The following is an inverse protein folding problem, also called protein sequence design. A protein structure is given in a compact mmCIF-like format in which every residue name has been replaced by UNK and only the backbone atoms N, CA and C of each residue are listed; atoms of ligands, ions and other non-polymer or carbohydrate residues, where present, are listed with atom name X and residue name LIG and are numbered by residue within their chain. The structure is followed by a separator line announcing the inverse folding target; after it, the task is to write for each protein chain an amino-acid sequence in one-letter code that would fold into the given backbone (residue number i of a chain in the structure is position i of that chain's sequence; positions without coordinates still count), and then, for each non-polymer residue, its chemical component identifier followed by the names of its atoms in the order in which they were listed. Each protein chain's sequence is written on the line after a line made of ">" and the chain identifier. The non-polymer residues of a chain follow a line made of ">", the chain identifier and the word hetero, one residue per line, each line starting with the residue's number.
data_IF_820582939377
#
_entry.id   IF_820582939377
#
_cell.length_a   1.000
_cell.length_b   1.000
_cell.length_c   1.000
_cell.angle_alpha   90.00
_cell.angle_beta   90.00
_cell.angle_gamma   90.00
#
_symmetry.space_group_name_H-M   'P 1'
#
loop_
_entity.id
_entity.type
_entity.pdbx_description
1 polymer ?
#
# COMPACT_ATOMS: atom_id res chain seq x y z
N UNK A 1 -61.75 9.47 -50.21
CA UNK A 1 -62.21 10.38 -49.29
C UNK A 1 -61.66 9.56 -47.79
N UNK A 2 -60.33 10.05 -48.06
CA UNK A 2 -58.83 9.70 -47.01
C UNK A 2 -59.00 9.75 -45.79
N UNK A 3 -58.72 9.07 -44.98
CA UNK A 3 -58.02 9.09 -43.48
C UNK A 3 -59.00 9.56 -42.28
N UNK A 4 -59.73 8.05 -41.49
CA UNK A 4 -59.50 8.55 -40.75
C UNK A 4 -58.81 7.31 -39.49
N UNK A 5 -57.93 7.06 -39.89
CA UNK A 5 -56.48 5.70 -39.32
C UNK A 5 -56.13 6.60 -38.41
N UNK A 6 -55.39 7.62 -38.89
CA UNK A 6 -53.84 7.87 -38.89
C UNK A 6 -54.02 9.08 -37.46
N UNK A 7 -54.64 8.91 -36.51
CA UNK A 7 -54.83 9.72 -34.90
C UNK A 7 -54.54 8.88 -33.84
N UNK A 8 -54.17 7.30 -33.88
CA UNK A 8 -54.08 7.07 -32.74
C UNK A 8 -52.74 6.07 -32.79
N UNK A 9 -51.47 7.14 -33.32
CA UNK A 9 -50.16 6.31 -33.57
C UNK A 9 -49.31 7.64 -32.60
N UNK A 10 -49.68 8.71 -32.39
CA UNK A 10 -48.36 10.09 -32.31
C UNK A 10 -49.11 10.74 -30.90
N UNK A 11 -49.52 10.23 -29.94
CA UNK A 11 -49.71 10.78 -28.42
C UNK A 11 -49.58 9.84 -27.46
N UNK A 12 -48.49 9.55 -27.58
CA UNK A 12 -47.71 8.35 -26.52
C UNK A 12 -45.80 8.92 -26.36
N UNK A 13 -45.44 9.00 -25.47
CA UNK A 13 -44.06 9.03 -24.66
C UNK A 13 -43.38 9.98 -24.94
N UNK A 14 -43.94 11.43 -24.21
CA UNK A 14 -42.98 12.73 -23.47
C UNK A 14 -43.59 12.65 -21.92
N UNK A 15 -42.57 12.93 -21.09
CA UNK A 15 -42.57 12.83 -19.92
C UNK A 15 -42.38 11.76 -19.22
N UNK A 16 -41.81 10.85 -18.77
CA UNK A 16 -41.61 10.25 -17.59
C UNK A 16 -40.30 10.47 -17.14
N UNK A 17 -40.21 11.24 -15.98
CA UNK A 17 -38.25 11.86 -15.83
C UNK A 17 -37.97 11.02 -14.58
N UNK A 18 -37.31 9.97 -15.03
CA UNK A 18 -36.08 10.11 -14.19
C UNK A 18 -36.09 9.70 -13.11
N UNK A 19 -35.96 8.90 -12.28
CA UNK A 19 -35.37 8.68 -10.98
C UNK A 19 -35.60 7.21 -10.65
N UNK A 20 -34.53 6.24 -11.48
CA UNK A 20 -34.05 4.87 -10.96
C UNK A 20 -33.07 5.12 -10.67
N UNK A 21 -32.38 5.56 -9.46
CA UNK A 21 -30.94 5.65 -8.93
C UNK A 21 -30.99 3.88 -8.94
N UNK A 22 -30.06 3.19 -9.90
CA UNK A 22 -29.79 1.86 -10.10
C UNK A 22 -28.47 2.05 -9.18
N UNK A 23 -28.36 1.63 -7.85
CA UNK A 23 -27.37 1.22 -6.77
C UNK A 23 -27.13 -0.17 -7.49
N UNK A 24 -26.44 -0.26 -8.55
CA UNK A 24 -25.63 -1.37 -8.60
C UNK A 24 -24.79 -1.53 -7.52
N UNK A 25 -25.14 -1.88 -6.12
CA UNK A 25 -24.29 -2.62 -5.08
C UNK A 25 -24.09 -4.36 -5.86
N UNK A 26 -22.64 -3.93 -6.23
CA UNK A 26 -22.14 -5.76 -7.11
C UNK A 26 -21.65 -5.71 -5.92
N UNK A 27 -22.34 -7.19 -4.99
CA UNK A 27 -21.90 -7.85 -3.81
C UNK A 27 -20.72 -8.43 -4.01
N UNK A 28 -19.38 -8.00 -4.01
CA UNK A 28 -18.06 -8.55 -4.07
C UNK A 28 -17.89 -9.83 -2.99
N UNK A 29 -18.27 -11.04 -3.30
CA UNK A 29 -18.57 -12.48 -2.53
C UNK A 29 -16.62 -12.53 -2.41
N UNK A 30 -16.48 -13.09 -0.98
CA UNK A 30 -15.04 -13.77 -0.75
C UNK A 30 -15.46 -14.78 -1.84
N UNK A 31 -13.90 -15.74 -2.15
CA UNK A 31 -13.63 -17.09 -2.70
C UNK A 31 -13.95 -18.33 -1.29
N UNK A 32 -14.26 -18.91 -1.53
CA UNK A 32 -14.13 -20.04 -0.40
C UNK A 32 -13.04 -21.20 -0.77
N UNK A 33 -12.09 -21.75 -0.30
CA UNK A 33 -11.17 -22.32 -0.15
C UNK A 33 -12.00 -23.88 0.16
N UNK A 34 -11.73 -25.28 -0.70
CA UNK A 34 -12.67 -26.34 -0.95
C UNK A 34 -11.71 -27.39 -0.52
N UNK A 35 -10.22 -27.44 -0.54
CA UNK A 35 -9.03 -28.81 -0.80
C UNK A 35 -8.89 -29.11 0.83
N UNK A 36 -9.08 -30.31 1.01
CA UNK A 36 -8.88 -31.20 1.67
C UNK A 36 -7.41 -31.24 2.30
N UNK A 37 -6.43 -30.96 3.36
CA UNK A 37 -5.25 -30.74 3.48
C UNK A 37 -4.66 -32.18 3.18
N UNK A 38 -3.80 -32.09 2.31
CA UNK A 38 -2.97 -33.20 1.61
C UNK A 38 -1.81 -33.32 2.69
N UNK A 39 -1.29 -34.11 3.54
CA UNK A 39 -0.54 -34.54 4.77
C UNK A 39 1.00 -34.55 4.11
N UNK A 40 1.10 -34.41 2.55
CA UNK A 40 2.12 -34.92 1.84
C UNK A 40 3.00 -34.12 1.27
N UNK A 41 2.29 -32.88 1.22
CA UNK A 41 3.19 -31.16 0.72
C UNK A 41 2.93 -29.85 1.44
N UNK A 42 4.25 -30.33 2.46
CA UNK A 42 4.39 -29.06 3.58
C UNK A 42 4.72 -27.94 2.68
N UNK A 43 4.38 -27.14 2.64
CA UNK A 43 4.76 -25.65 1.96
C UNK A 43 5.88 -25.46 2.92
N UNK A 44 6.82 -24.84 2.15
CA UNK A 44 7.32 -23.76 3.41
C UNK A 44 7.12 -22.78 4.17
N UNK A 45 7.67 -22.09 5.08
CA UNK A 45 6.95 -21.17 5.97
C UNK A 45 6.62 -20.00 5.26
N UNK A 46 7.81 -19.53 4.53
CA UNK A 46 7.73 -18.10 3.58
C UNK A 46 6.58 -18.09 2.61
N UNK A 47 6.39 -19.37 2.04
CA UNK A 47 5.25 -19.39 0.87
C UNK A 47 3.48 -19.60 1.67
N UNK A 48 3.40 -20.05 2.81
CA UNK A 48 2.35 -20.60 3.55
C UNK A 48 2.22 -18.91 4.18
N UNK A 49 2.94 -17.76 4.70
CA UNK A 49 2.99 -16.58 4.91
C UNK A 49 2.59 -15.91 4.18
N UNK A 50 2.85 -15.80 2.73
CA UNK A 50 2.31 -15.49 1.92
C UNK A 50 1.03 -15.21 1.31
N UNK A 51 0.56 -16.92 1.19
CA UNK A 51 -1.11 -16.94 1.06
C UNK A 51 -1.83 -16.73 2.08
N UNK A 52 -1.59 -16.46 3.32
CA UNK A 52 -2.31 -16.68 4.61
C UNK A 52 -2.18 -15.01 5.05
N UNK A 53 -1.18 -13.82 4.19
CA UNK A 53 -1.09 -12.65 4.38
C UNK A 53 -2.00 -12.07 3.10
N UNK A 54 -2.22 -12.70 2.32
CA UNK A 54 -2.90 -11.92 0.96
C UNK A 54 -4.80 -12.60 1.36
N UNK A 55 -4.64 -13.71 1.73
CA UNK A 55 -6.23 -14.13 2.62
C UNK A 55 -6.62 -13.11 3.39
N UNK A 56 -5.66 -12.77 4.31
CA UNK A 56 -6.25 -11.76 5.53
C UNK A 56 -6.34 -10.70 5.27
N UNK A 57 -5.38 -9.82 4.03
CA UNK A 57 -5.90 -8.74 4.15
C UNK A 57 -7.22 -8.83 2.86
N UNK A 58 -7.31 -9.57 1.90
CA UNK A 58 -8.85 -9.60 1.36
C UNK A 58 -10.02 -9.52 2.18
N UNK A 59 -10.09 -10.09 3.18
CA UNK A 59 -10.86 -10.86 4.41
C UNK A 59 -11.51 -9.26 4.95
N UNK A 60 -10.15 -8.08 5.12
CA UNK A 60 -10.55 -6.90 5.87
C UNK A 60 -10.38 -5.62 4.67
N UNK A 61 -9.54 -5.61 3.81
CA UNK A 61 -9.61 -4.71 2.78
C UNK A 61 -10.56 -4.84 1.86
N UNK A 62 -11.40 -5.52 1.59
CA UNK A 62 -12.97 -5.52 0.78
C UNK A 62 -13.64 -4.83 1.04
N UNK A 63 -14.42 -5.31 2.50
CA UNK A 63 -15.06 -4.34 3.73
C UNK A 63 -14.86 -3.19 4.03
N UNK A 64 -13.45 -2.55 3.95
CA UNK A 64 -13.06 -1.59 4.35
C UNK A 64 -13.06 -0.37 3.04
N UNK A 65 -12.43 -0.71 2.07
CA UNK A 65 -13.07 -0.42 0.49
C UNK A 65 -14.28 0.19 -0.47
N UNK A 66 -15.29 -1.08 0.67
CA UNK A 66 -16.94 -0.90 0.50
C UNK A 66 -17.01 0.63 1.13
N UNK A 67 -16.84 0.17 2.47
CA UNK A 67 -17.00 1.47 3.47
C UNK A 67 -16.71 2.78 2.92
N UNK A 68 -15.25 2.85 2.42
CA UNK A 68 -15.16 3.82 1.99
C UNK A 68 -15.51 4.64 0.43
N UNK A 69 -15.76 3.48 -0.34
CA UNK A 69 -16.94 3.68 -1.34
C UNK A 69 -18.05 4.70 -0.94
N UNK A 70 -18.75 3.62 -0.04
CA UNK A 70 -20.13 4.33 0.10
C UNK A 70 -20.34 5.61 1.78
N UNK A 71 -19.12 5.90 2.33
CA UNK A 71 -19.18 6.90 3.12
C UNK A 71 -18.30 7.75 3.01
N UNK A 72 -16.76 7.36 2.64
CA UNK A 72 -15.99 8.50 2.53
C UNK A 72 -16.09 9.83 1.77
N UNK A 73 -15.61 10.73 2.83
CA UNK A 73 -16.17 12.43 2.83
C UNK A 73 -15.74 12.85 1.09
N UNK A 74 -14.15 12.52 1.27
CA UNK A 74 -13.52 13.21 -0.46
C UNK A 74 -13.87 11.95 -1.68
N UNK A 75 -14.08 12.60 -2.42
CA UNK A 75 -14.66 12.11 -3.51
C UNK A 75 -13.66 11.43 -4.02
N UNK A 76 -12.28 11.57 -4.38
CA UNK A 76 -10.92 10.90 -4.19
C UNK A 76 -10.93 9.79 -3.02
N UNK A 77 -11.19 9.10 -2.21
CA UNK A 77 -11.58 8.42 -0.92
C UNK A 77 -12.25 7.51 -1.64
N UNK A 78 -13.66 7.96 -2.07
CA UNK A 78 -14.68 6.58 -2.30
C UNK A 78 -14.09 6.41 -3.79
N UNK A 79 -13.49 6.73 -5.01
CA UNK A 79 -13.18 6.38 -5.95
C UNK A 79 -11.53 5.29 -5.47
N UNK A 80 -10.97 5.60 -4.95
CA UNK A 80 -9.89 4.67 -4.38
C UNK A 80 -10.48 3.41 -3.16
N UNK A 81 -11.68 3.44 -2.22
CA UNK A 81 -12.07 2.38 -1.78
C UNK A 81 -13.23 1.75 -2.66
N UNK A 82 -13.36 1.95 -3.89
CA UNK A 82 -13.98 1.17 -4.71
C UNK A 82 -12.88 0.36 -5.51
N UNK A 83 -12.35 1.08 -6.04
CA UNK A 83 -11.20 0.52 -7.09
C UNK A 83 -10.71 -0.99 -5.98
N UNK A 84 -9.66 -0.10 -4.92
CA UNK A 84 -9.57 -1.19 -3.58
C UNK A 84 -10.15 -2.45 -3.46
N UNK A 85 -11.37 -2.14 -3.11
CA UNK A 85 -12.62 -3.21 -3.14
C UNK A 85 -12.49 -4.39 -4.02
N UNK A 86 -12.35 -3.59 -5.23
CA UNK A 86 -13.01 -4.43 -6.44
C UNK A 86 -11.28 -5.21 -6.65
N UNK A 87 -10.08 -4.80 -6.87
CA UNK A 87 -8.96 -5.68 -6.69
C UNK A 87 -8.41 -6.83 -5.44
N UNK A 88 -8.81 -6.03 -4.45
CA UNK A 88 -9.00 -7.21 -3.35
C UNK A 88 -9.41 -8.81 -3.92
N UNK A 89 -11.32 -8.14 -4.00
CA UNK A 89 -12.23 -9.29 -4.32
C UNK A 89 -11.31 -10.20 -5.59
N UNK A 90 -10.18 -9.65 -6.80
CA UNK A 90 -9.43 -10.33 -7.81
C UNK A 90 -8.34 -11.22 -6.89
N UNK A 91 -7.78 -10.32 -6.12
CA UNK A 91 -6.16 -11.03 -5.26
C UNK A 91 -6.50 -12.14 -4.05
N UNK A 92 -8.23 -11.93 -3.96
CA UNK A 92 -8.51 -12.90 -3.02
C UNK A 92 -9.12 -14.11 -3.58
N UNK A 93 -9.68 -14.09 -4.92
CA UNK A 93 -10.05 -15.39 -5.57
C UNK A 93 -8.55 -16.04 -6.42
N UNK A 94 -7.43 -15.18 -6.59
CA UNK A 94 -6.55 -15.58 -7.26
C UNK A 94 -5.24 -16.51 -5.86
N UNK A 95 -5.80 -16.31 -4.34
CA UNK A 95 -5.00 -16.74 -3.37
C UNK A 95 -5.74 -17.85 -3.18
N UNK A 96 -7.33 -18.06 -2.93
CA UNK A 96 -7.99 -19.31 -2.82
C UNK A 96 -7.82 -20.09 -3.54
N UNK A 97 -7.59 -20.30 -5.17
CA UNK A 97 -6.85 -21.03 -6.40
C UNK A 97 -6.10 -21.52 -5.91
N UNK A 98 -4.79 -20.41 -5.78
CA UNK A 98 -3.30 -20.66 -5.72
C UNK A 98 -3.47 -21.99 -4.33
N UNK A 99 -4.00 -21.83 -3.18
CA UNK A 99 -4.47 -22.56 -1.97
C UNK A 99 -5.10 -23.97 -2.40
N UNK A 100 -6.21 -24.19 -2.73
CA UNK A 100 -6.71 -25.27 -3.42
C UNK A 100 -6.01 -25.87 -4.32
N UNK A 101 -4.90 -24.97 -5.23
CA UNK A 101 -3.77 -26.26 -5.85
C UNK A 101 -2.83 -26.66 -5.33
N UNK A 102 -2.47 -25.93 -4.05
CA UNK A 102 -1.39 -26.32 -3.68
C UNK A 102 -1.56 -27.50 -2.03
N UNK A 103 -3.52 -27.77 -1.80
CA UNK A 103 -3.97 -28.13 -0.58
C UNK A 103 -3.83 -27.52 0.18
N UNK A 104 -3.23 -25.85 0.43
CA UNK A 104 -3.44 -25.25 1.84
C UNK A 104 -4.06 -25.19 2.19
N UNK A 105 -4.65 -25.03 3.23
CA UNK A 105 -5.61 -23.87 4.24
C UNK A 105 -5.58 -22.84 4.53
N UNK A 106 -6.56 -22.30 4.60
CA UNK A 106 -6.61 -20.44 4.44
C UNK A 106 -7.77 -19.86 5.62
N UNK A 107 -7.03 -19.07 6.09
CA UNK A 107 -7.84 -18.12 6.87
C UNK A 107 -9.29 -18.09 6.56
N UNK A 108 -10.58 -18.42 7.15
CA UNK A 108 -12.04 -17.78 6.68
C UNK A 108 -12.32 -16.38 7.60
N UNK A 109 -11.87 -15.98 8.26
CA UNK A 109 -12.30 -14.73 9.14
C UNK A 109 -10.57 -13.70 9.21
N UNK A 110 -11.30 -12.66 9.04
CA UNK A 110 -10.67 -11.46 9.83
C UNK A 110 -9.75 -11.46 11.54
N UNK A 111 -8.48 -11.16 11.37
CA UNK A 111 -8.00 -11.47 12.69
C UNK A 111 -8.45 -10.38 13.65
N UNK A 112 -8.77 -11.01 15.00
CA UNK A 112 -9.31 -9.62 16.34
C UNK A 112 -9.10 -8.32 15.71
N UNK A 113 -7.16 -8.18 15.47
CA UNK A 113 -6.91 -6.36 15.16
C UNK A 113 -7.83 -6.16 13.96
N UNK A 114 -7.91 -7.01 13.41
CA UNK A 114 -8.12 -6.63 11.77
C UNK A 114 -9.71 -5.89 11.94
N UNK A 115 -10.64 -7.24 12.22
CA UNK A 115 -12.06 -6.75 13.33
C UNK A 115 -12.10 -5.74 14.16
N UNK A 116 -11.23 -4.76 14.55
CA UNK A 116 -10.88 -4.05 15.00
C UNK A 116 -11.00 -2.38 14.67
N UNK A 117 -10.07 -2.24 13.42
CA UNK A 117 -10.16 -2.06 12.26
C UNK A 117 -11.32 -1.44 11.52
N UNK A 118 -12.14 -2.57 10.95
CA UNK A 118 -12.73 -2.87 10.27
C UNK A 118 -14.29 -1.78 11.50
N UNK A 119 -14.12 -2.15 12.68
CA UNK A 119 -15.16 -1.76 13.47
C UNK A 119 -14.65 -0.02 13.85
N UNK A 120 -13.84 -0.02 14.19
CA UNK A 120 -13.06 1.90 14.24
C UNK A 120 -13.51 2.31 12.90
N UNK A 121 -13.38 1.90 11.69
CA UNK A 121 -13.95 2.56 10.44
C UNK A 121 -15.41 2.95 10.47
N UNK A 122 -15.76 1.29 10.59
CA UNK A 122 -17.32 1.52 10.68
C UNK A 122 -18.18 2.73 11.90
N UNK A 123 -17.33 3.06 12.56
CA UNK A 123 -17.85 4.11 13.83
C UNK A 123 -17.45 5.56 13.56
N UNK A 124 -16.10 5.90 12.23
CA UNK A 124 -15.63 6.68 11.98
C UNK A 124 -16.92 7.43 10.24
N UNK A 125 -17.11 8.51 10.67
CA UNK A 125 -17.66 9.25 9.73
C UNK A 125 -16.67 10.90 9.36
N UNK A 126 -16.95 11.37 8.31
CA UNK A 126 -16.31 12.96 7.61
C UNK A 126 -14.72 12.41 7.27
N UNK A 127 -14.24 13.47 7.35
CA UNK A 127 -13.04 13.37 7.39
C UNK A 127 -11.95 12.52 7.92
N UNK A 128 -12.44 11.98 9.75
CA UNK A 128 -11.99 11.12 10.81
C UNK A 128 -11.98 9.50 9.54
N UNK A 129 -13.17 9.35 9.11
CA UNK A 129 -13.13 8.04 8.42
C UNK A 129 -12.37 8.17 7.18
N UNK A 130 -12.17 9.15 5.88
CA UNK A 130 -11.34 9.19 5.04
C UNK A 130 -9.66 8.85 5.48
N UNK A 131 -9.39 9.63 6.83
CA UNK A 131 -7.68 9.11 7.66
C UNK A 131 -7.72 8.24 8.00
N UNK A 132 -8.64 7.44 8.77
CA UNK A 132 -8.26 6.15 9.35
C UNK A 132 -8.35 5.17 7.92
N UNK A 133 -9.16 5.00 7.30
CA UNK A 133 -9.27 4.17 6.21
C UNK A 133 -7.63 4.65 5.46
N UNK A 134 -7.61 5.73 4.86
CA UNK A 134 -5.71 5.94 4.04
C UNK A 134 -4.72 5.35 5.15
N UNK A 135 -4.99 5.88 6.49
CA UNK A 135 -3.88 5.37 7.58
C UNK A 135 -3.60 3.63 7.87
N UNK A 136 -4.70 3.33 7.87
CA UNK A 136 -4.45 1.64 8.04
C UNK A 136 -3.86 1.18 6.79
N UNK A 137 -4.39 1.09 5.91
CA UNK A 137 -4.35 0.54 4.39
C UNK A 137 -3.18 0.41 4.07
N UNK A 138 -2.42 1.94 3.82
CA UNK A 138 -1.04 2.46 3.47
C UNK A 138 -0.27 1.82 4.27
N UNK A 139 -0.05 1.83 5.74
CA UNK A 139 0.55 1.14 6.84
C UNK A 139 0.59 -0.43 6.74
N UNK A 140 -0.55 -1.08 6.28
CA UNK A 140 -0.79 -2.61 6.04
C UNK A 140 -0.40 -3.01 5.15
N UNK A 141 -0.27 -2.47 3.28
CA UNK A 141 0.33 -2.42 2.40
C UNK A 141 2.08 -2.34 2.57
N UNK A 142 2.16 -1.28 3.09
CA UNK A 142 3.60 -0.78 3.86
C UNK A 142 4.24 -2.44 4.61
N UNK A 143 3.84 -2.89 5.47
CA UNK A 143 4.00 -4.38 6.03
C UNK A 143 4.44 -5.34 5.12
N UNK A 144 3.42 -5.65 4.28
CA UNK A 144 3.08 -6.91 3.24
C UNK A 144 4.23 -6.48 2.33
N UNK A 145 4.52 -5.70 1.67
CA UNK A 145 4.85 -5.63 0.38
C UNK A 145 6.53 -6.04 0.77
N UNK A 146 7.64 -5.52 1.31
CA UNK A 146 8.88 -6.71 1.80
C UNK A 146 8.26 -8.15 1.65
N UNK A 147 7.45 -8.80 2.26
CA UNK A 147 7.33 -10.33 2.43
C UNK A 147 6.62 -10.79 1.24
N UNK A 148 6.19 -9.99 0.36
CA UNK A 148 5.62 -10.55 -0.86
C UNK A 148 7.01 -10.37 -1.74
N UNK A 149 7.98 -9.67 -1.99
CA UNK A 149 9.59 -9.33 -2.44
C UNK A 149 10.65 -10.23 -2.05
N UNK A 150 10.59 -11.00 -0.64
CA UNK A 150 11.09 -11.80 -0.14
C UNK A 150 10.84 -13.66 -0.99
N UNK A 151 9.63 -13.53 -0.81
CA UNK A 151 8.85 -14.64 -1.03
C UNK A 151 8.91 -14.83 -2.61
N UNK A 152 9.00 -13.87 -3.44
CA UNK A 152 8.77 -14.15 -5.00
C UNK A 152 10.01 -14.18 -4.88
N UNK A 153 11.04 -13.63 -4.27
CA UNK A 153 13.18 -14.21 -4.43
C UNK A 153 13.20 -15.62 -3.91
N UNK A 154 12.37 -15.54 -3.30
CA UNK A 154 13.33 -16.67 -2.75
C UNK A 154 12.08 -18.56 -2.84
N UNK A 155 10.76 -18.15 -3.61
CA UNK A 155 9.90 -19.10 -3.68
C UNK A 155 10.64 -20.41 -4.36
N UNK A 156 10.33 -21.73 -4.41
CA UNK A 156 10.46 -22.95 -5.64
C UNK A 156 9.26 -23.10 -6.55
N UNK A 157 8.35 -22.43 -5.54
CA UNK A 157 6.88 -23.41 -6.30
C UNK A 157 6.19 -22.06 -7.22
N UNK A 158 6.37 -22.50 -8.14
CA UNK A 158 5.64 -21.03 -9.59
C UNK A 158 4.21 -21.25 -9.25
N UNK A 159 3.34 -21.41 -8.41
CA UNK A 159 1.86 -21.18 -7.71
C UNK A 159 2.26 -20.20 -7.35
N UNK A 160 3.07 -20.27 -6.06
CA UNK A 160 3.17 -19.20 -5.46
C UNK A 160 3.95 -18.13 -5.77
N UNK A 161 5.30 -18.28 -6.37
CA UNK A 161 6.07 -17.63 -7.66
C UNK A 161 4.73 -16.61 -8.44
N UNK A 162 4.00 -16.87 -8.99
CA UNK A 162 3.02 -16.21 -9.94
C UNK A 162 1.85 -15.22 -8.92
N UNK A 163 1.75 -16.11 -7.63
CA UNK A 163 1.16 -15.05 -6.90
C UNK A 163 1.50 -14.50 -6.16
N UNK A 164 3.05 -14.23 -5.88
CA UNK A 164 3.53 -12.89 -5.26
C UNK A 164 4.01 -11.99 -6.59
N UNK A 165 4.36 -11.88 -7.74
CA UNK A 165 3.71 -11.22 -8.99
C UNK A 165 2.36 -10.41 -8.78
N UNK A 166 1.40 -11.31 -8.84
CA UNK A 166 0.19 -10.50 -8.98
C UNK A 166 -0.14 -9.84 -7.39
N UNK A 167 0.30 -10.37 -6.35
CA UNK A 167 0.11 -9.74 -5.10
C UNK A 167 0.72 -8.43 -4.96
N UNK A 168 2.31 -8.17 -5.65
CA UNK A 168 3.30 -7.06 -5.59
C UNK A 168 2.71 -5.91 -6.62
N UNK A 169 1.83 -6.50 -7.82
CA UNK A 169 1.56 -5.52 -8.35
C UNK A 169 0.23 -4.89 -8.28
N UNK A 170 -0.45 -5.85 -7.09
CA UNK A 170 -2.06 -5.16 -6.71
C UNK A 170 -1.40 -4.14 -5.64
N UNK A 171 -0.43 -4.85 -4.73
CA UNK A 171 -0.27 -3.52 -3.17
C UNK A 171 0.86 -2.69 -3.82
N UNK A 172 1.18 -2.39 -4.84
CA UNK A 172 1.84 -1.32 -5.62
C UNK A 172 1.25 -0.24 -5.96
N UNK A 173 0.00 -0.74 -6.69
CA UNK A 173 -1.09 0.24 -7.33
C UNK A 173 -1.86 0.58 -5.94
N UNK A 174 -2.24 -0.43 -5.25
CA UNK A 174 -3.26 0.45 -3.88
C UNK A 174 -1.84 1.35 -2.93
N UNK A 175 -0.71 1.16 -2.93
CA UNK A 175 -0.39 2.40 -2.33
C UNK A 175 0.03 3.55 -3.25
N UNK A 176 -0.02 3.65 -4.17
CA UNK A 176 0.05 4.62 -5.27
C UNK A 176 -1.54 5.73 -5.06
N UNK A 177 -2.60 4.59 -5.20
CA UNK A 177 -3.93 4.92 -4.97
C UNK A 177 -4.45 5.71 -3.87
N UNK A 178 -3.59 5.13 -2.84
CA UNK A 178 -3.77 6.06 -1.42
C UNK A 178 -2.98 7.01 -0.79
N UNK A 179 -1.71 7.33 -1.48
CA UNK A 179 -0.98 8.32 -1.71
C UNK A 179 -1.36 9.87 -2.25
N UNK A 180 -2.21 9.09 -3.46
CA UNK A 180 -3.16 9.68 -4.48
C UNK A 180 -4.35 10.79 -3.39
N UNK A 181 -4.61 10.40 -2.63
CA UNK A 181 -5.60 10.81 -1.63
C UNK A 181 -5.26 12.26 -0.78
N UNK A 182 -3.92 12.36 -0.76
CA UNK A 182 -2.92 13.47 -0.02
C UNK A 182 -3.08 13.04 1.28
N UNK A 183 -4.21 12.01 2.00
CA UNK A 183 -3.86 11.77 3.32
C UNK A 183 -2.86 11.03 3.91
N UNK A 184 -1.66 10.15 3.23
CA UNK A 184 -0.90 9.39 3.64
C UNK A 184 -0.30 10.20 5.11
N UNK A 185 0.23 9.61 6.21
CA UNK A 185 0.87 10.23 6.87
C UNK A 185 2.69 9.13 7.06
N UNK A 186 3.28 10.15 5.90
CA UNK A 186 4.64 9.52 6.14
C UNK A 186 5.43 9.36 6.95
N UNK A 187 5.59 10.35 7.79
CA UNK A 187 6.26 10.47 9.29
C UNK A 187 5.58 9.35 10.12
N UNK A 188 4.56 8.84 9.77
CA UNK A 188 3.84 7.51 10.71
C UNK A 188 4.03 5.75 9.52
N UNK A 189 4.74 5.50 8.84
CA UNK A 189 4.81 4.70 8.14
C UNK A 189 5.97 3.74 8.92
N UNK A 190 5.70 2.65 8.77
CA UNK A 190 7.31 2.04 9.32
C UNK A 190 8.22 1.62 8.90
N UNK A 191 9.02 1.95 9.63
CA UNK A 191 10.85 1.89 9.37
C UNK A 191 10.80 0.92 8.10
N UNK A 192 11.86 1.16 7.05
CA UNK A 192 12.00 0.22 6.00
C UNK A 192 12.79 -1.03 6.34
N UNK A 193 11.97 -2.20 6.06
CA UNK A 193 12.22 -3.84 6.69
C UNK A 193 13.76 -4.04 5.82
N UNK A 194 14.72 -3.43 5.92
CA UNK A 194 15.87 -4.50 5.38
C UNK A 194 16.81 -5.42 5.99
N UNK A 195 16.88 -6.28 5.15
CA UNK A 195 17.48 -7.56 5.63
C UNK A 195 18.96 -6.92 6.32
N UNK A 196 19.70 -7.78 7.43
CA UNK A 196 20.68 -7.69 8.34
C UNK A 196 21.58 -7.48 7.17
N UNK A 197 22.59 -6.59 7.08
CA UNK A 197 23.94 -6.43 6.47
C UNK A 197 24.85 -7.56 6.49
N UNK A 198 24.72 -8.71 5.81
CA UNK A 198 26.23 -9.49 5.89
C UNK A 198 26.94 -9.00 5.34
N UNK A 199 28.62 -9.26 5.48
CA UNK A 199 29.85 -8.95 5.24
C UNK A 199 29.80 -9.70 3.69
N UNK A 200 29.95 -8.44 2.97
CA UNK A 200 30.01 -8.46 1.48
C UNK A 200 29.18 -8.57 0.64
N UNK A 201 27.85 -8.22 1.32
CA UNK A 201 26.12 -7.81 0.82
C UNK A 201 26.41 -6.97 -0.01
N UNK A 202 25.64 -6.52 -1.19
CA UNK A 202 25.47 -5.21 -1.66
C UNK A 202 24.67 -4.45 -0.94
N UNK A 203 23.59 -4.83 0.58
CA UNK A 203 23.24 -3.76 1.55
C UNK A 203 24.43 -3.48 2.33
N UNK A 204 25.26 -4.51 2.80
CA UNK A 204 26.78 -3.87 3.34
C UNK A 204 27.36 -2.99 2.88
N UNK A 205 27.70 -2.86 1.57
CA UNK A 205 28.27 -1.95 0.91
C UNK A 205 27.18 -0.37 0.67
N UNK A 206 25.54 -0.80 0.52
CA UNK A 206 25.25 0.40 0.75
C UNK A 206 25.04 1.19 2.01
N UNK A 207 24.71 0.28 2.66
CA UNK A 207 25.09 0.82 4.33
C UNK A 207 26.22 2.03 4.85
N UNK A 208 27.27 1.23 4.18
CA UNK A 208 28.44 1.46 4.41
C UNK A 208 28.15 3.14 3.79
N UNK A 209 27.75 3.30 2.60
CA UNK A 209 27.42 4.81 2.16
C UNK A 209 26.47 5.58 2.97
N UNK A 210 25.41 5.04 3.24
CA UNK A 210 24.21 5.72 4.11
C UNK A 210 25.17 6.39 5.73
N UNK A 211 25.77 6.20 6.25
CA UNK A 211 26.73 6.37 7.43
C UNK A 211 27.85 7.95 7.01
N UNK A 212 28.02 7.80 5.30
CA UNK A 212 28.38 9.04 4.98
C UNK A 212 27.59 10.56 5.25
N UNK A 213 26.43 10.74 5.11
CA UNK A 213 25.50 11.74 5.27
C UNK A 213 25.89 12.68 6.51
N UNK A 214 26.79 12.37 7.71
CA UNK A 214 27.26 13.48 8.39
C UNK A 214 28.14 14.24 7.60
N UNK A 215 27.61 15.19 6.80
CA UNK A 215 28.83 16.14 6.32
C UNK A 215 29.78 16.10 7.46
N UNK A 216 30.81 16.22 6.21
CA UNK A 216 32.67 16.19 6.83
C UNK A 216 32.13 16.61 8.63
N UNK A 217 32.68 16.38 9.31
CA UNK A 217 33.20 16.62 10.23
C UNK A 217 34.41 17.13 10.40
N UNK A 218 34.13 18.01 9.96
CA UNK A 218 35.83 18.62 9.61
C UNK A 218 35.68 19.34 11.30
N UNK A 219 36.39 18.68 12.56
CA UNK A 219 36.20 18.91 13.77
C UNK A 219 36.36 20.40 13.90
N UNK A 220 35.18 20.88 14.74
CA UNK A 220 35.06 22.10 14.65
C UNK A 220 36.71 22.99 15.27
N UNK A 221 37.05 22.51 15.72
CA UNK A 221 38.77 22.26 16.42
C UNK A 221 39.17 22.99 14.94
N UNK A 222 39.50 21.73 14.35
CA UNK A 222 40.08 22.42 12.56
C UNK A 222 39.86 23.56 11.59
N UNK A 223 38.68 23.40 11.85
CA UNK A 223 38.23 25.02 11.15
C UNK A 223 38.93 26.22 11.68
N UNK A 224 38.45 26.15 13.44
CA UNK A 224 38.76 27.33 14.07
C UNK A 224 40.47 27.32 13.91
N UNK A 225 41.36 26.17 13.62
CA UNK A 225 43.01 25.94 13.89
C UNK A 225 43.49 26.80 12.31
N UNK A 226 42.80 26.39 11.12
CA UNK A 226 42.39 27.21 9.85
C UNK A 226 42.47 28.46 10.20
N UNK A 227 41.31 28.92 10.30
CA UNK A 227 40.76 30.34 10.73
C UNK A 227 41.70 30.98 11.58
N UNK A 228 42.20 30.77 12.98
CA UNK A 228 43.66 31.23 13.57
C UNK A 228 44.80 31.35 13.11
N UNK A 229 45.62 30.41 12.00
CA UNK A 229 46.43 30.34 11.27
C UNK A 229 46.35 31.49 9.98
N UNK A 230 44.90 31.37 9.51
CA UNK A 230 44.54 32.75 8.50
C UNK A 230 44.92 33.56 8.97
N UNK A 231 44.23 34.44 10.06
CA UNK A 231 44.16 35.51 10.99
C UNK A 231 45.56 35.65 11.39
N UNK A 232 45.89 34.84 12.12
CA UNK A 232 47.88 34.92 12.29
C UNK A 232 48.50 35.44 11.56
N UNK A 233 48.77 35.08 10.06
CA UNK A 233 49.17 34.84 8.90
C UNK A 233 49.24 36.57 8.01
N UNK A 234 47.46 36.58 8.15
CA UNK A 234 46.96 38.01 7.76
C UNK A 234 47.50 38.85 8.35
N UNK A 235 47.50 38.79 10.02
CA UNK A 235 47.73 40.00 10.97
C UNK A 235 49.26 40.27 11.13
N UNK A 236 50.17 39.49 10.83
CA UNK A 236 51.54 39.43 10.73
C UNK A 236 52.37 40.42 9.37
N UNK A 237 51.43 39.83 8.61
CA UNK A 237 51.45 40.70 7.34
C UNK A 237 51.19 41.86 7.56
N UNK A 238 50.11 42.36 7.68
CA UNK A 238 49.47 43.62 7.51
C UNK A 238 50.43 44.80 9.05
N UNK A 239 51.00 43.47 10.24
CA UNK A 239 51.99 44.64 10.91
C UNK A 239 53.04 45.00 10.51
N UNK A 240 54.07 43.96 9.51
CA UNK A 240 55.04 44.37 8.71
C UNK A 240 55.25 45.25 7.74
N UNK A 241 54.03 45.46 7.29
CA UNK A 241 53.85 46.56 6.22
C UNK A 241 53.61 48.00 7.14
N UNK A 242 52.72 48.25 8.21
CA UNK A 242 52.79 49.10 8.93
C UNK A 242 53.88 49.84 9.47
N UNK A 243 54.72 48.53 10.09
CA UNK A 243 56.50 49.09 10.49
C UNK A 243 57.38 49.96 9.98
N UNK A 244 56.82 49.57 8.55
CA UNK A 244 58.15 49.72 7.94
C UNK A 244 57.74 51.27 6.86
N UNK A 245 56.83 51.99 6.99
CA UNK A 245 56.45 53.19 6.96
C UNK A 245 56.10 54.20 8.02
#
# INVERSE_FOLDING_TARGET
>A
MASLESARRKLAHRVVLLLAALGAGIGVVPGTAQAAPNPGVQMNAADMTLLNGVRLAGLWEMPAGQMAAEKGQSARVREVGAEIAKQHAELDQLVVEAANKLGATLPTDPTAEQQGWLTEMRNATGARFDQIFVTRLRVAHGKIFPVIGAVRASTRDPIVRKLAEDANKFVNDHMTMLESTGLVRWQQLPPAALPPAQSDSLVAAAQANVGSGGGLQVGTGLVWAVFLIALGTGGYATWRLTRRS
#
